data_IF_928534760513
#
_entry.id   IF_928534760513
#
_cell.length_a   1.000
_cell.length_b   1.000
_cell.length_c   1.000
_cell.angle_alpha   90.00
_cell.angle_beta   90.00
_cell.angle_gamma   90.00
#
_symmetry.space_group_name_H-M   'P 1'
#
loop_
_entity.id
_entity.type
_entity.pdbx_description
1 polymer ?
#
# COMPACT_ATOMS: atom_id res chain seq x y z
N UNK A 1 -21.61 -22.74 2.88
CA UNK A 1 -21.26 -22.54 4.46
C UNK A 1 -19.64 -22.65 3.99
N UNK A 2 -19.10 -21.79 3.60
CA UNK A 2 -17.41 -21.53 2.78
C UNK A 2 -16.62 -21.23 4.11
N UNK A 3 -17.44 -20.79 5.66
CA UNK A 3 -16.83 -20.02 6.64
C UNK A 3 -16.83 -20.39 7.77
N UNK A 4 -17.51 -21.68 7.80
CA UNK A 4 -17.97 -22.26 9.16
C UNK A 4 -16.78 -23.53 9.58
N UNK A 5 -16.19 -24.22 9.26
CA UNK A 5 -15.48 -24.84 10.03
C UNK A 5 -13.93 -24.49 10.28
N UNK A 6 -13.53 -23.55 10.95
CA UNK A 6 -12.03 -23.50 11.70
C UNK A 6 -11.47 -24.35 12.12
N UNK A 7 -11.36 -25.23 11.16
CA UNK A 7 -10.55 -26.42 11.33
C UNK A 7 -9.09 -26.41 10.52
N UNK A 8 -7.51 -26.82 11.28
CA UNK A 8 -6.56 -27.11 10.89
C UNK A 8 -6.62 -27.53 8.57
N UNK A 9 -8.28 -27.97 8.64
CA UNK A 9 -8.48 -28.84 7.81
C UNK A 9 -8.85 -27.52 6.11
N UNK A 10 -9.21 -26.69 6.87
CA UNK A 10 -9.37 -25.71 5.84
C UNK A 10 -7.94 -24.56 5.43
N UNK A 11 -6.79 -24.77 5.66
CA UNK A 11 -5.51 -23.77 5.71
C UNK A 11 -4.89 -24.51 4.17
N UNK A 12 -5.07 -25.12 3.71
CA UNK A 12 -5.01 -25.87 2.36
C UNK A 12 -5.89 -25.26 1.22
N UNK A 13 -6.83 -24.94 1.26
CA UNK A 13 -7.79 -24.95 0.29
C UNK A 13 -8.08 -23.45 -0.18
N UNK A 14 -6.49 -22.48 0.02
CA UNK A 14 -6.26 -21.08 -0.06
C UNK A 14 -4.77 -20.45 -0.15
N UNK A 15 -3.88 -20.69 -0.59
CA UNK A 15 -2.85 -20.48 -0.51
C UNK A 15 -2.13 -18.95 -1.20
N UNK A 16 -1.48 -18.28 -0.49
CA UNK A 16 -1.52 -16.93 -1.05
C UNK A 16 0.39 -17.23 -1.11
N UNK A 17 0.48 -16.40 -2.45
CA UNK A 17 1.64 -16.28 -3.22
C UNK A 17 2.13 -15.42 -3.67
N UNK A 18 3.69 -14.53 -4.24
CA UNK A 18 4.04 -13.84 -4.86
C UNK A 18 3.89 -14.37 -6.36
N UNK A 19 3.47 -13.31 -7.25
CA UNK A 19 3.49 -13.67 -8.50
C UNK A 19 4.84 -13.27 -9.08
N UNK A 20 5.65 -13.93 -10.60
CA UNK A 20 6.17 -13.28 -11.22
C UNK A 20 5.59 -12.36 -11.46
N UNK A 21 4.80 -12.24 -12.00
CA UNK A 21 4.19 -11.04 -12.55
C UNK A 21 4.11 -9.37 -11.88
N UNK A 22 4.56 -8.64 -11.93
CA UNK A 22 4.34 -6.84 -11.57
C UNK A 22 4.04 -7.27 -9.83
N UNK A 23 5.11 -8.30 -9.50
CA UNK A 23 5.08 -8.35 -7.64
C UNK A 23 3.50 -8.05 -7.64
N UNK A 24 2.46 -8.94 -8.04
CA UNK A 24 1.38 -9.46 -7.08
C UNK A 24 1.17 -10.37 -6.10
N UNK A 25 0.49 -10.13 -5.59
CA UNK A 25 0.19 -11.22 -4.28
C UNK A 25 -1.06 -12.12 -4.80
N UNK A 26 -1.10 -13.30 -5.16
CA UNK A 26 -2.20 -14.27 -5.44
C UNK A 26 -2.36 -14.85 -4.83
N UNK A 27 -3.40 -16.11 -5.18
CA UNK A 27 -3.72 -17.03 -4.61
C UNK A 27 -3.97 -18.15 -5.26
N UNK A 28 -4.14 -19.21 -4.77
CA UNK A 28 -4.36 -21.10 -5.40
C UNK A 28 -5.45 -21.86 -4.58
N UNK A 29 -6.08 -22.32 -5.33
CA UNK A 29 -7.17 -23.37 -4.32
C UNK A 29 -6.70 -24.68 -5.01
N UNK A 30 -6.98 -25.74 -3.54
CA UNK A 30 -6.89 -26.90 -4.02
C UNK A 30 -7.90 -27.63 -2.76
N UNK A 31 -8.35 -29.07 -3.11
CA UNK A 31 -9.15 -29.33 -1.89
C UNK A 31 -8.12 -30.15 -1.00
N UNK A 32 -6.94 -30.65 -1.55
CA UNK A 32 -5.54 -31.08 -1.14
C UNK A 32 -4.37 -30.55 -0.88
N UNK A 33 -3.82 -30.63 0.23
CA UNK A 33 -2.33 -29.49 0.77
C UNK A 33 -1.41 -29.55 -0.06
N UNK A 34 -1.14 -30.66 -1.00
CA UNK A 34 0.24 -31.19 -1.33
C UNK A 34 0.14 -31.72 -2.96
N UNK A 35 -0.89 -31.16 -3.31
CA UNK A 35 -1.21 -31.04 -4.83
C UNK A 35 -2.51 -30.54 -5.30
N UNK A 36 -2.76 -30.17 -6.96
CA UNK A 36 -3.86 -29.48 -7.09
C UNK A 36 -4.30 -28.64 -7.13
N UNK A 37 -3.36 -27.40 -6.87
CA UNK A 37 -3.80 -26.30 -6.53
C UNK A 37 -4.37 -25.40 -8.03
N UNK A 38 -5.19 -24.70 -8.17
CA UNK A 38 -5.60 -23.79 -9.34
C UNK A 38 -5.37 -22.34 -9.09
N UNK A 39 -4.75 -21.31 -10.21
CA UNK A 39 -4.74 -20.46 -9.96
C UNK A 39 -6.61 -19.77 -9.54
N UNK A 40 -6.52 -19.04 -8.70
CA UNK A 40 -7.69 -18.49 -8.00
C UNK A 40 -7.77 -16.73 -8.19
N UNK A 41 -6.84 -16.32 -8.67
CA UNK A 41 -6.72 -15.06 -8.95
C UNK A 41 -5.52 -13.70 -8.13
N UNK A 42 -5.42 -12.30 -8.57
CA UNK A 42 -5.06 -11.70 -7.46
C UNK A 42 -5.85 -11.18 -6.47
N UNK A 43 -4.88 -11.38 -5.14
CA UNK A 43 -5.35 -10.62 -3.80
C UNK A 43 -5.42 -9.38 -3.66
N UNK A 44 -4.14 -8.88 -4.45
CA UNK A 44 -3.48 -7.30 -4.31
C UNK A 44 -2.29 -7.03 -5.22
N UNK A 45 -2.30 -6.42 -5.57
CA UNK A 45 -1.37 -5.79 -6.81
C UNK A 45 -0.47 -4.63 -6.29
N UNK A 46 0.77 -3.99 -6.43
CA UNK A 46 1.14 -3.19 -5.16
C UNK A 46 1.28 -1.92 -6.02
N UNK A 47 0.83 -2.05 -7.50
CA UNK A 47 0.82 -0.69 -8.44
C UNK A 47 -0.55 -0.68 -8.23
N UNK A 48 -1.70 -1.20 -7.75
CA UNK A 48 -2.77 -0.85 -7.88
C UNK A 48 -3.67 -1.31 -9.26
N UNK A 49 -3.07 -2.06 -9.92
CA UNK A 49 -3.57 -2.29 -11.72
C UNK A 49 -4.81 -3.86 -10.92
N UNK A 50 -5.87 -3.80 -11.45
CA UNK A 50 -6.93 -4.76 -11.25
C UNK A 50 -6.11 -5.96 -12.61
N UNK A 51 -6.37 -7.02 -11.93
CA UNK A 51 -6.71 -8.04 -12.95
C UNK A 51 -7.72 -7.73 -14.44
N UNK A 52 -7.58 -8.12 -15.73
CA UNK A 52 -8.76 -8.12 -16.57
C UNK A 52 -9.26 -6.59 -16.55
N UNK A 53 -8.93 -5.36 -16.14
CA UNK A 53 -9.35 -4.27 -16.32
C UNK A 53 -8.23 -3.74 -17.57
N UNK A 54 -9.00 -3.27 -18.92
CA UNK A 54 -8.69 -2.35 -19.96
C UNK A 54 -8.37 -1.23 -19.85
N UNK A 55 -8.78 -0.90 -18.68
CA UNK A 55 -8.80 0.82 -18.42
C UNK A 55 -7.77 1.29 -17.40
N UNK A 56 -7.34 -0.06 -16.28
CA UNK A 56 -6.41 0.52 -15.68
C UNK A 56 -4.75 -0.10 -15.81
N UNK A 57 -4.05 -0.16 -17.07
CA UNK A 57 -2.81 -0.79 -17.56
C UNK A 57 -1.61 -0.01 -16.95
N UNK A 58 -2.01 1.11 -16.20
CA UNK A 58 -0.87 1.79 -15.77
C UNK A 58 -0.99 2.25 -14.19
N UNK A 59 -0.37 1.38 -13.23
CA UNK A 59 0.23 1.38 -11.95
C UNK A 59 -0.05 2.80 -11.13
N UNK A 60 -0.40 3.12 -10.25
CA UNK A 60 -0.66 4.21 -9.47
C UNK A 60 0.34 4.30 -8.11
N UNK A 61 1.10 3.32 -8.04
CA UNK A 61 2.53 3.05 -7.06
C UNK A 61 3.27 2.53 -7.60
N UNK A 62 4.40 2.51 -7.38
CA UNK A 62 5.79 1.50 -7.94
C UNK A 62 5.77 0.30 -7.44
N UNK A 63 5.96 -0.60 -8.11
CA UNK A 63 5.84 -2.36 -8.04
C UNK A 63 7.01 -2.75 -7.48
N UNK A 64 6.85 -3.41 -6.75
CA UNK A 64 8.07 -4.14 -6.09
C UNK A 64 7.84 -5.29 -5.27
N UNK A 65 8.69 -6.15 -4.33
CA UNK A 65 8.53 -7.22 -3.83
C UNK A 65 7.43 -7.12 -3.09
N UNK A 66 6.50 -8.02 -3.11
CA UNK A 66 5.09 -8.18 -2.37
C UNK A 66 5.21 -9.60 -1.80
N UNK A 67 4.99 -9.73 -0.62
CA UNK A 67 4.31 -10.92 0.19
C UNK A 67 3.61 -10.70 1.21
N UNK A 68 2.70 -11.66 1.54
CA UNK A 68 2.48 -11.44 2.60
C UNK A 68 0.81 -12.88 2.83
N UNK A 69 0.04 -12.58 3.90
CA UNK A 69 -1.02 -13.65 3.80
C UNK A 69 -2.63 -13.01 4.22
N UNK A 70 -3.73 -13.62 4.19
CA UNK A 70 -5.08 -13.49 4.46
C UNK A 70 -5.12 -13.61 5.97
N UNK A 71 -6.08 -12.96 6.61
CA UNK A 71 -6.50 -13.64 7.99
C UNK A 71 -7.57 -12.47 8.63
N UNK A 72 -8.07 -13.36 9.16
CA UNK A 72 -10.12 -13.15 9.93
C UNK A 72 -9.66 -12.49 11.05
N UNK A 73 -10.37 -11.18 10.93
CA UNK A 73 -10.02 -11.04 12.49
C UNK A 73 -11.72 -9.70 12.58
N UNK A 74 -12.14 -10.21 13.91
CA UNK A 74 -13.89 -9.97 14.04
C UNK A 74 -14.87 -10.27 13.32
N UNK A 75 -14.88 -11.06 12.54
CA UNK A 75 -15.38 -11.30 11.46
C UNK A 75 -15.00 -11.05 9.89
N UNK A 76 -14.27 -9.73 9.74
CA UNK A 76 -13.56 -9.16 8.59
C UNK A 76 -12.42 -9.93 8.43
N UNK A 77 -12.27 -9.91 6.91
CA UNK A 77 -11.25 -10.94 6.25
C UNK A 77 -10.19 -9.52 6.06
N UNK A 78 -9.16 -9.68 5.97
CA UNK A 78 -7.86 -9.26 5.66
C UNK A 78 -6.32 -9.39 4.56
N UNK A 79 -5.54 -8.97 3.76
CA UNK A 79 -4.88 -9.13 3.33
C UNK A 79 -3.78 -8.15 4.31
N UNK A 80 -2.87 -9.26 4.51
CA UNK A 80 -1.73 -8.26 5.12
C UNK A 80 -0.49 -8.74 4.46
N UNK A 81 -0.01 -7.26 3.74
CA UNK A 81 1.17 -7.39 2.73
C UNK A 81 2.01 -6.41 3.02
N UNK A 82 3.11 -6.33 2.46
CA UNK A 82 3.64 -5.35 2.25
C UNK A 82 4.18 -4.70 1.00
N UNK A 83 4.97 -3.31 0.94
CA UNK A 83 5.52 -2.55 -0.10
C UNK A 83 6.80 -2.23 -0.06
N UNK A 84 7.66 -1.89 -0.97
CA UNK A 84 9.00 -2.03 -1.18
C UNK A 84 9.15 -0.36 -1.05
N UNK A 85 9.81 -0.04 0.22
CA UNK A 85 10.14 1.71 0.65
C UNK A 85 11.44 1.66 0.41
N UNK A 86 12.43 2.92 0.57
CA UNK A 86 13.62 3.69 -0.10
C UNK A 86 14.33 3.02 -0.85
N UNK A 87 15.09 3.24 -1.56
CA UNK A 87 16.10 2.81 -2.76
C UNK A 87 16.53 1.60 -2.82
N UNK A 88 16.06 0.59 -2.00
CA UNK A 88 16.55 -0.52 -1.67
C UNK A 88 15.49 -1.65 -1.93
N UNK A 89 16.45 -2.92 -1.56
CA UNK A 89 15.52 -4.22 -1.87
C UNK A 89 15.08 -4.78 -0.18
N UNK A 90 16.00 -3.85 0.65
CA UNK A 90 15.51 -4.63 1.83
C UNK A 90 14.58 -3.38 3.16
N UNK A 91 14.40 -2.70 2.59
CA UNK A 91 13.41 -1.95 3.03
C UNK A 91 11.67 -2.01 3.03
N UNK A 92 10.82 -2.42 3.89
CA UNK A 92 9.20 -2.73 3.62
C UNK A 92 8.62 -1.81 4.58
N UNK A 93 7.56 -1.24 4.11
CA UNK A 93 6.35 -0.83 4.72
C UNK A 93 5.03 -1.83 4.61
N UNK A 94 4.65 -2.39 6.09
CA UNK A 94 3.77 -3.12 5.98
C UNK A 94 1.86 -2.41 5.86
N UNK A 95 1.51 -3.03 5.16
CA UNK A 95 -0.33 -2.99 4.65
C UNK A 95 -0.49 -3.77 5.01
N UNK A 96 -1.99 -3.12 5.10
CA UNK A 96 -3.54 -4.12 5.01
C UNK A 96 -4.64 -3.69 4.50
N UNK A 97 -5.27 -4.34 3.97
CA UNK A 97 -6.15 -3.96 3.07
C UNK A 97 -7.67 -5.27 3.55
N UNK A 98 -9.17 -4.67 3.19
CA UNK A 98 -10.18 -5.68 3.65
C UNK A 98 -10.14 -6.50 2.28
N UNK A 99 -10.25 -7.67 2.51
CA UNK A 99 -10.73 -8.51 1.38
C UNK A 99 -12.22 -8.96 1.15
N UNK A 100 -12.94 -9.17 0.13
CA UNK A 100 -14.95 -9.35 0.14
C UNK A 100 -14.36 -10.78 -0.77
N UNK A 101 -14.97 -11.57 -0.34
CA UNK A 101 -15.67 -12.61 -1.43
C UNK A 101 -16.72 -12.48 -2.34
N UNK A 102 -16.93 -13.20 -3.31
CA UNK A 102 -17.95 -13.40 -4.38
C UNK A 102 -18.94 -14.58 -3.66
N UNK A 103 -20.35 -14.23 -4.25
CA UNK A 103 -20.48 -15.62 -4.18
C UNK A 103 -20.12 -16.62 -4.42
N UNK A 104 -18.81 -16.94 -5.46
CA UNK A 104 -18.80 -18.58 -5.27
C UNK A 104 -17.30 -18.74 -4.33
N UNK A 105 -17.56 -17.72 -3.38
CA UNK A 105 -16.24 -17.85 -2.52
C UNK A 105 -14.86 -17.48 -3.32
N UNK A 106 -14.54 -16.61 -4.11
CA UNK A 106 -13.33 -16.49 -4.83
C UNK A 106 -13.29 -14.68 -3.78
N UNK A 107 -11.95 -14.64 -3.84
CA UNK A 107 -11.33 -13.43 -3.12
C UNK A 107 -11.59 -12.38 -4.18
N UNK A 108 -12.05 -11.09 -4.49
CA UNK A 108 -12.31 -9.89 -4.83
C UNK A 108 -10.56 -9.54 -4.64
N UNK A 109 -10.24 -9.52 -5.89
CA UNK A 109 -8.71 -8.10 -5.76
C UNK A 109 -9.00 -6.89 -4.95
N UNK A 110 -8.65 -6.55 -3.96
CA UNK A 110 -8.49 -5.78 -3.05
C UNK A 110 -7.47 -4.55 -3.49
N UNK A 111 -8.49 -3.42 -3.63
CA UNK A 111 -7.75 -1.55 -3.90
C UNK A 111 -6.93 -1.66 -2.99
N UNK A 112 -5.90 -0.96 -3.44
CA UNK A 112 -5.04 -0.16 -2.09
C UNK A 112 -5.31 0.95 -1.66
N UNK A 113 -5.63 1.44 -0.69
CA UNK A 113 -6.34 2.22 -0.21
C UNK A 113 -4.86 2.63 1.58
N UNK A 114 -5.76 4.33 1.98
CA UNK A 114 -5.08 4.73 3.11
C UNK A 114 -5.76 4.25 4.08
N UNK A 115 -6.44 3.29 4.52
CA UNK A 115 -7.50 3.38 5.57
C UNK A 115 -6.95 1.89 6.23
N UNK A 116 -6.34 1.06 5.68
CA UNK A 116 -5.69 0.14 6.38
C UNK A 116 -6.72 -0.98 7.49
N UNK A 117 -6.65 -0.72 8.76
CA UNK A 117 -7.13 -1.57 9.16
C UNK A 117 -8.28 -1.08 9.64
N UNK A 118 -8.87 0.48 9.48
CA UNK A 118 -10.10 1.00 9.78
C UNK A 118 -11.34 0.23 8.77
N UNK A 119 -12.46 0.45 9.51
CA UNK A 119 -13.67 0.35 9.19
C UNK A 119 -14.52 1.44 8.47
N UNK A 120 -13.87 2.10 7.57
CA UNK A 120 -14.13 2.71 6.40
C UNK A 120 -13.40 3.79 6.19
N UNK A 121 -14.08 4.97 4.90
CA UNK A 121 -13.34 5.97 4.97
C UNK A 121 -12.45 6.82 6.67
N UNK A 122 -11.15 7.03 6.56
CA UNK A 122 -10.50 7.80 7.57
C UNK A 122 -11.44 8.85 7.53
N UNK A 123 -11.14 9.52 8.43
CA UNK A 123 -11.58 11.18 9.15
C UNK A 123 -10.76 12.03 8.13
N UNK A 124 -11.55 13.21 7.94
CA UNK A 124 -10.93 14.06 6.92
C UNK A 124 -10.63 15.10 8.24
N UNK A 125 -10.39 15.27 9.40
CA UNK A 125 -10.24 15.93 10.49
C UNK A 125 -8.80 15.06 10.88
N UNK A 126 -7.86 16.30 11.04
CA UNK A 126 -6.58 15.38 11.58
C UNK A 126 -5.74 15.67 10.96
N UNK A 127 -4.12 14.76 11.46
CA UNK A 127 -2.91 14.67 10.80
C UNK A 127 -2.49 13.35 10.95
N UNK A 128 -2.16 13.62 9.27
CA UNK A 128 -2.14 11.81 8.85
C UNK A 128 -0.65 11.83 8.45
N UNK A 129 0.52 10.91 8.10
CA UNK A 129 1.51 10.55 8.15
C UNK A 129 1.35 10.47 6.58
N UNK A 130 2.23 10.54 5.51
CA UNK A 130 1.93 11.04 3.86
C UNK A 130 2.51 9.08 3.62
N UNK A 131 3.08 8.74 4.31
CA UNK A 131 3.16 7.39 3.95
C UNK A 131 2.61 6.54 3.62
N UNK A 132 0.95 7.00 4.20
CA UNK A 132 -0.38 6.20 4.17
C UNK A 132 -1.02 6.27 2.40
N UNK A 133 0.01 7.11 2.00
CA UNK A 133 -0.54 7.45 0.25
C UNK A 133 -0.67 6.22 -0.35
N UNK A 134 -1.45 6.03 -1.04
CA UNK A 134 -2.04 5.03 -2.11
C UNK A 134 -1.66 5.28 -3.68
N UNK A 135 -1.46 6.07 -4.15
CA UNK A 135 -0.82 6.38 -5.25
C UNK A 135 0.24 7.88 -5.28
N UNK A 136 1.55 7.50 -5.79
CA UNK A 136 2.75 8.01 -6.06
C UNK A 136 3.27 7.98 -7.18
N UNK A 137 3.09 8.78 -7.96
CA UNK A 137 3.92 8.94 -9.44
C UNK A 137 4.64 10.19 -9.70
N UNK A 138 5.36 10.46 -10.80
CA UNK A 138 5.88 11.30 -11.13
C UNK A 138 5.57 11.60 -13.05
N UNK A 139 4.52 12.62 -13.12
CA UNK A 139 4.32 13.21 -14.34
C UNK A 139 3.44 11.88 -15.00
N UNK A 140 2.89 11.56 -14.32
CA UNK A 140 1.87 10.10 -14.70
C UNK A 140 2.42 9.14 -14.40
N UNK A 141 3.51 9.05 -14.35
CA UNK A 141 4.01 7.53 -14.34
C UNK A 141 5.19 6.75 -12.99
N UNK A 142 4.71 6.16 -12.75
CA UNK A 142 5.37 5.08 -11.68
C UNK A 142 6.61 4.16 -12.36
N UNK A 143 7.60 4.07 -10.81
CA UNK A 143 8.56 3.07 -11.62
C UNK A 143 8.34 1.75 -10.68
N UNK A 144 8.86 0.64 -11.42
CA UNK A 144 9.83 -0.73 -10.77
C UNK A 144 10.42 0.05 -9.50
N UNK A 145 10.24 -1.07 -8.48
CA UNK A 145 11.27 -0.73 -7.71
C UNK A 145 12.92 -1.71 -7.57
N UNK A 146 12.81 -1.08 -8.83
CA UNK A 146 14.55 -1.83 -8.67
C UNK A 146 15.55 -0.47 -7.69
N UNK A 147 16.44 -0.76 -6.95
CA UNK A 147 17.17 0.54 -6.82
C UNK A 147 17.78 1.55 -7.57
N UNK A 148 17.85 0.86 -8.53
CA UNK A 148 18.42 2.02 -9.79
C UNK A 148 17.10 2.83 -10.60
N UNK A 149 16.16 2.59 -10.49
CA UNK A 149 15.04 3.19 -10.82
C UNK A 149 14.47 3.70 -10.09
N UNK A 150 14.68 3.44 -8.69
CA UNK A 150 13.89 4.25 -7.65
C UNK A 150 15.08 5.83 -7.74
N UNK A 151 15.67 5.64 -8.47
CA UNK A 151 16.97 7.36 -8.43
C UNK A 151 16.18 8.43 -8.31
N UNK A 152 16.84 9.41 -8.36
CA UNK A 152 16.10 10.89 -8.44
C UNK A 152 15.19 11.52 -9.28
N UNK A 153 14.87 10.62 -9.76
CA UNK A 153 13.86 10.48 -11.00
C UNK A 153 12.07 10.83 -10.54
N UNK A 154 11.97 9.69 -9.27
CA UNK A 154 10.53 9.59 -9.12
C UNK A 154 10.63 9.81 -7.32
N UNK A 155 9.37 9.72 -6.56
CA UNK A 155 9.09 10.10 -5.51
C UNK A 155 9.03 8.83 -5.08
N UNK A 156 9.59 8.53 -3.67
CA UNK A 156 9.47 7.23 -2.81
C UNK A 156 8.87 6.93 -1.47
N UNK A 157 8.84 6.47 -0.89
CA UNK A 157 8.71 6.37 0.83
C UNK A 157 10.21 6.17 1.22
N UNK A 158 10.08 6.62 2.30
CA UNK A 158 11.80 6.15 2.69
C UNK A 158 11.44 6.77 4.71
N UNK A 159 12.29 5.61 5.09
CA UNK A 159 12.83 6.16 6.61
C UNK A 159 14.14 5.97 6.87
N UNK A 160 14.83 7.17 6.07
CA UNK A 160 16.50 7.57 6.65
C UNK A 160 16.28 7.78 7.85
N UNK A 161 17.93 6.64 8.45
CA UNK A 161 18.35 7.19 9.96
C UNK A 161 18.47 8.36 10.11
N UNK A 162 19.09 9.32 9.00
CA UNK A 162 19.09 10.77 8.97
C UNK A 162 18.09 11.70 9.42
N UNK A 163 17.06 11.34 9.16
CA UNK A 163 15.65 12.09 9.37
C UNK A 163 15.05 11.71 11.04
N UNK A 164 15.95 10.99 11.67
CA UNK A 164 15.51 10.63 13.01
C UNK A 164 15.43 12.24 13.53
N UNK A 165 14.84 12.60 14.62
CA UNK A 165 15.17 13.87 15.25
C UNK A 165 15.86 13.86 16.38
N UNK A 166 16.50 14.76 17.07
CA UNK A 166 17.01 14.59 17.69
C UNK A 166 17.07 14.43 19.71
N UNK A 167 15.53 14.32 19.22
CA UNK A 167 15.06 14.03 20.07
C UNK A 167 14.14 12.52 19.75
N UNK A 168 14.65 11.95 19.13
CA UNK A 168 14.87 10.28 18.49
C UNK A 168 16.09 9.47 19.10
N UNK A 169 17.21 10.57 19.03
CA UNK A 169 18.12 10.01 19.34
C UNK A 169 18.47 9.48 21.32
N UNK A 170 17.81 10.61 21.54
CA UNK A 170 17.92 10.22 23.41
C UNK A 170 17.29 8.66 23.72
N UNK A 171 16.68 8.03 22.58
CA UNK A 171 15.83 6.74 23.13
C UNK A 171 16.97 5.36 23.41
N UNK A 172 16.70 4.47 24.12
CA UNK A 172 17.60 3.26 24.27
C UNK A 172 17.19 2.76 22.99
N UNK A 173 18.18 1.99 22.64
CA UNK A 173 18.04 1.09 21.60
C UNK A 173 16.61 0.00 21.77
N UNK A 174 16.18 -0.54 23.07
CA UNK A 174 14.89 -0.98 23.56
C UNK A 174 13.91 -0.32 23.17
N UNK A 175 13.50 1.02 23.31
CA UNK A 175 12.93 1.70 23.42
C UNK A 175 12.18 2.19 21.77
N UNK A 176 13.57 1.67 20.98
CA UNK A 176 13.29 2.40 19.58
C UNK A 176 12.80 1.43 18.89
N UNK A 177 12.91 0.42 19.71
CA UNK A 177 11.89 -1.15 19.02
C UNK A 177 10.61 -1.02 19.53
N UNK A 178 10.10 -0.12 20.78
CA UNK A 178 8.93 -0.23 21.17
C UNK A 178 8.29 0.97 20.86
N UNK A 179 8.76 2.51 20.78
CA UNK A 179 8.13 3.21 20.54
C UNK A 179 8.13 4.54 19.32
N UNK A 180 9.26 3.95 18.59
CA UNK A 180 9.63 4.73 17.30
C UNK A 180 9.06 3.50 15.86
N UNK A 181 7.90 3.67 15.81
CA UNK A 181 7.54 3.40 14.39
C UNK A 181 8.17 4.56 13.44
N UNK A 182 9.19 3.74 12.98
CA UNK A 182 10.34 4.73 12.20
C UNK A 182 9.29 6.24 11.45
N UNK A 183 9.50 7.50 11.69
CA UNK A 183 9.00 8.48 10.80
C UNK A 183 8.91 8.44 9.41
N UNK A 184 7.98 7.34 8.66
CA UNK A 184 8.48 7.21 7.35
C UNK A 184 7.53 8.70 6.66
N UNK A 185 8.17 8.88 5.60
CA UNK A 185 7.91 10.36 4.61
C UNK A 185 8.00 10.07 3.61
N UNK A 186 7.61 10.74 2.16
CA UNK A 186 7.58 10.74 0.70
C UNK A 186 9.05 11.99 0.57
N UNK A 187 9.86 11.07 0.33
CA UNK A 187 11.57 12.01 -0.52
C UNK A 187 11.12 12.05 -2.25
N UNK A 188 11.88 13.09 -2.56
CA UNK A 188 12.13 13.73 -3.68
C UNK A 188 10.43 13.78 -4.42
N UNK A 189 9.59 14.25 -3.30
CA UNK A 189 8.78 15.29 -4.28
C UNK A 189 8.85 16.62 -4.86
N UNK A 190 8.46 16.40 -6.11
CA UNK A 190 9.15 17.66 -7.27
C UNK A 190 7.85 18.17 -7.75
N UNK A 191 8.07 19.05 -8.58
CA UNK A 191 7.60 19.31 -10.09
C UNK A 191 6.59 18.40 -10.71
N UNK A 192 5.75 17.88 -11.29
CA UNK A 192 4.93 17.43 -11.50
C UNK A 192 4.73 15.95 -10.68
N UNK A 193 5.08 15.81 -9.59
CA UNK A 193 4.56 15.17 -8.85
C UNK A 193 3.13 14.53 -8.08
N UNK A 194 2.87 13.36 -7.93
CA UNK A 194 1.38 13.22 -7.39
C UNK A 194 1.48 12.21 -6.23
N UNK A 195 0.64 12.83 -5.25
CA UNK A 195 0.70 12.14 -4.18
C UNK A 195 -0.97 11.74 -3.85
N UNK A 196 -1.68 10.19 -3.57
CA UNK A 196 -3.07 10.63 -3.77
C UNK A 196 -3.66 9.49 -2.45
N UNK A 197 -4.42 9.82 -1.82
CA UNK A 197 -4.81 9.34 -0.32
C UNK A 197 -6.58 8.44 -1.25
N UNK A 198 -6.91 7.53 -0.46
CA UNK A 198 -7.95 6.84 -0.44
C UNK A 198 -8.38 6.23 0.95
N UNK A 199 -9.40 6.88 1.64
CA UNK A 199 -10.46 7.08 1.01
C UNK A 199 -10.70 8.29 2.66
N UNK A 200 -11.19 9.29 2.76
CA UNK A 200 -11.20 10.41 3.28
C UNK A 200 -12.12 10.63 3.67
N UNK A 201 -13.28 10.67 4.43
CA UNK A 201 -14.56 11.65 4.76
C UNK A 201 -13.84 13.33 4.65
N UNK A 202 -14.11 13.85 3.66
CA UNK A 202 -13.92 15.13 3.74
C UNK A 202 -15.24 15.74 3.62
N UNK A 203 -16.29 15.46 4.11
CA UNK A 203 -17.10 16.52 4.75
C UNK A 203 -17.28 17.48 5.66
N UNK A 204 -17.45 19.02 5.30
CA UNK A 204 -16.88 19.68 6.15
C UNK A 204 -15.23 20.15 5.91
N UNK A 205 -14.83 20.16 5.49
CA UNK A 205 -13.52 20.09 5.29
C UNK A 205 -13.18 20.89 4.86
N UNK A 206 -12.63 22.61 5.47
CA UNK A 206 -11.93 24.12 5.03
C UNK A 206 -10.71 23.99 4.82
N UNK A 207 -9.94 23.53 5.50
CA UNK A 207 -8.38 23.33 4.94
C UNK A 207 -7.63 22.48 4.75
N UNK A 208 -6.74 22.08 4.36
CA UNK A 208 -6.07 20.71 3.92
C UNK A 208 -4.35 21.96 3.96
N UNK A 209 -3.55 21.47 4.54
CA UNK A 209 -1.85 21.35 5.08
C UNK A 209 -1.12 20.14 4.53
N UNK A 210 -0.15 20.85 4.20
CA UNK A 210 1.16 19.86 3.58
C UNK A 210 2.56 20.25 5.01
N UNK A 211 3.16 19.59 6.02
CA UNK A 211 4.36 19.40 5.98
C UNK A 211 5.16 18.88 5.49
N UNK A 212 6.33 19.59 5.26
CA UNK A 212 7.17 19.43 4.53
C UNK A 212 8.72 20.23 4.60
N UNK A 213 9.64 19.13 4.94
CA UNK A 213 10.94 18.90 5.20
C UNK A 213 11.73 19.53 3.60
N UNK A 214 13.05 20.47 4.24
CA UNK A 214 13.91 20.89 3.18
C UNK A 214 13.21 22.88 2.42
N UNK A 215 13.84 23.14 1.70
CA UNK A 215 13.51 24.22 0.73
C UNK A 215 12.70 23.98 -0.92
N UNK A 216 11.26 24.55 -0.30
CA UNK A 216 10.86 24.29 -1.84
C UNK A 216 9.63 25.67 -2.14
N UNK A 217 10.04 26.08 -3.11
CA UNK A 217 9.19 26.90 -3.82
C UNK A 217 7.99 26.78 -5.06
N UNK A 218 7.10 27.07 -4.69
CA UNK A 218 6.34 26.50 -6.31
C UNK A 218 4.54 26.50 -5.12
N UNK A 219 3.53 25.92 -6.04
CA UNK A 219 2.08 25.75 -6.11
C UNK A 219 2.30 24.31 -5.37
N UNK A 220 0.79 24.12 -4.47
CA UNK A 220 0.80 22.79 -4.20
C UNK A 220 -1.00 22.63 -4.55
N UNK A 221 -0.98 21.79 -5.63
CA UNK A 221 -2.93 21.66 -5.81
C UNK A 221 -3.16 20.45 -5.28
N UNK A 222 -4.55 20.76 -4.56
CA UNK A 222 -5.25 19.84 -3.74
C UNK A 222 -6.39 19.45 -4.27
N UNK A 223 -6.73 18.79 -4.41
CA UNK A 223 -7.86 17.70 -5.51
C UNK A 223 -8.52 16.91 -4.90
N UNK A 224 -10.08 16.90 -4.92
CA UNK A 224 -10.94 15.69 -4.47
C UNK A 224 -11.14 14.66 -5.84
N UNK A 225 -10.55 14.83 -6.86
CA UNK A 225 -10.80 14.63 -8.05
C UNK A 225 -9.62 13.55 -7.95
N UNK A 226 -9.36 12.45 -8.77
CA UNK A 226 -8.11 12.10 -9.55
C UNK A 226 -7.35 13.24 -10.73
N UNK A 227 -6.24 13.68 -10.42
CA UNK A 227 -5.34 14.20 -10.46
C UNK A 227 -4.92 13.32 -11.96
N UNK A 228 -4.90 13.83 -12.57
CA UNK A 228 -3.87 13.72 -14.14
C UNK A 228 -2.85 13.96 -14.60
N UNK A 229 -2.37 13.46 -15.41
CA UNK A 229 -1.15 14.88 -15.85
C UNK A 229 -2.10 15.75 -17.21
N UNK A 230 -2.99 15.89 -17.41
CA UNK A 230 -4.17 16.45 -18.47
C UNK A 230 -4.49 17.47 -17.44
N UNK A 231 -4.62 17.30 -16.42
CA UNK A 231 -5.78 18.14 -15.26
C UNK A 231 -4.43 18.90 -13.99
N UNK A 232 -3.61 18.32 -14.12
CA UNK A 232 -1.85 19.03 -13.04
C UNK A 232 -1.71 20.14 -13.78
#
# INVERSE_FOLDING_TARGET
DVLGSRGLGDVYKRQVYSSVKGHELCYAVSDRPDEGYTYGGVVVDNADIFEGDPNRQEGVMAQGNNHGGIEEANGQWYVFYHRQTDRGSFSRQACAEKIFFDSQGRIRQAEITSCGLNDGPLAGEGVYPANICCHLSQGGKTTFSHPMAMGENFPYLTQDEKDITPEDVGFPESARRDAAFPVQFVRNFKDQSIMGFKYFDCRGLKRAGLTLRGKAEGTIVVSTVPMTAENS
#
